data_IF_754243445354
#
_entry.id   IF_754243445354
#
_cell.length_a   1.000
_cell.length_b   1.000
_cell.length_c   1.000
_cell.angle_alpha   90.00
_cell.angle_beta   90.00
_cell.angle_gamma   90.00
#
_symmetry.space_group_name_H-M   'P 1'
#
loop_
_entity.id
_entity.type
_entity.pdbx_description
1 polymer ?
#
# COMPACT_ATOMS: atom_id res chain seq x y z
N UNK A 1 63.64 -18.47 22.34
CA UNK A 1 63.50 -17.63 21.32
C UNK A 1 61.71 -17.81 20.92
N UNK A 2 61.17 -16.87 21.02
CA UNK A 2 59.80 -16.66 20.62
C UNK A 2 59.83 -17.29 19.10
N UNK A 3 58.65 -17.67 18.83
CA UNK A 3 57.76 -18.03 17.36
C UNK A 3 57.27 -16.98 16.59
N UNK A 4 57.62 -16.36 15.48
CA UNK A 4 56.78 -15.37 15.50
C UNK A 4 56.24 -16.23 14.16
N UNK A 5 55.08 -16.19 14.10
CA UNK A 5 53.52 -16.34 13.32
C UNK A 5 53.54 -14.78 12.58
N UNK A 6 53.99 -15.46 11.08
CA UNK A 6 53.44 -15.01 9.88
C UNK A 6 51.84 -15.08 9.49
N UNK A 7 51.05 -14.19 10.00
CA UNK A 7 49.97 -14.04 9.82
C UNK A 7 49.39 -13.44 8.60
N UNK A 8 49.33 -14.18 6.97
CA UNK A 8 49.10 -13.97 6.09
C UNK A 8 47.96 -13.24 5.98
N UNK A 9 47.02 -11.92 6.02
CA UNK A 9 45.86 -11.83 6.64
C UNK A 9 45.64 -11.75 4.72
N UNK A 10 44.56 -12.42 4.28
CA UNK A 10 44.06 -12.66 3.04
C UNK A 10 42.65 -11.56 3.06
N UNK A 11 42.65 -10.41 2.28
CA UNK A 11 41.52 -9.77 2.53
C UNK A 11 40.09 -10.54 1.39
N UNK A 12 39.62 -11.10 2.75
CA UNK A 12 38.59 -11.70 2.07
C UNK A 12 37.53 -10.33 2.00
N UNK A 13 37.44 -9.86 0.37
CA UNK A 13 36.26 -9.25 0.39
C UNK A 13 35.02 -9.25 -0.20
N UNK A 14 34.11 -9.83 0.91
CA UNK A 14 32.85 -10.45 0.85
C UNK A 14 32.28 -9.36 -0.13
N UNK A 15 32.22 -9.93 -1.72
CA UNK A 15 31.21 -8.97 -2.16
C UNK A 15 29.88 -10.01 -2.00
N UNK A 16 28.65 -9.08 -1.13
CA UNK A 16 27.89 -9.83 -0.98
C UNK A 16 26.93 -9.48 -2.57
N UNK A 17 25.93 -10.57 -2.16
CA UNK A 17 25.92 -10.70 -4.04
C UNK A 17 24.37 -9.63 -3.38
N UNK A 18 24.24 -8.68 -4.07
CA UNK A 18 22.75 -8.15 -4.35
C UNK A 18 21.65 -8.70 -4.02
N UNK A 19 20.81 -8.79 -3.09
CA UNK A 19 19.52 -9.50 -3.53
C UNK A 19 18.92 -9.05 -4.71
N UNK A 20 18.50 -10.32 -5.49
CA UNK A 20 17.99 -9.83 -6.92
C UNK A 20 16.98 -8.55 -6.97
N UNK A 21 17.25 -7.80 -7.88
CA UNK A 21 16.34 -6.72 -8.00
C UNK A 21 14.76 -7.43 -7.95
N UNK A 22 13.38 -6.67 -7.15
CA UNK A 22 12.34 -7.14 -7.24
C UNK A 22 12.02 -6.69 -8.80
N UNK A 23 12.67 -6.42 -9.54
CA UNK A 23 11.95 -6.32 -10.71
C UNK A 23 11.67 -7.27 -11.65
N UNK A 24 9.94 -7.07 -11.51
CA UNK A 24 8.70 -8.10 -11.71
C UNK A 24 8.12 -8.95 -10.94
N UNK A 25 7.64 -8.71 -9.63
CA UNK A 25 6.43 -9.25 -9.09
C UNK A 25 5.33 -8.62 -9.49
N UNK A 26 4.21 -9.39 -10.14
CA UNK A 26 2.89 -8.69 -10.79
C UNK A 26 2.73 -7.80 -9.61
N UNK A 27 2.45 -6.67 -9.79
CA UNK A 27 1.63 -5.84 -8.59
C UNK A 27 -0.06 -5.75 -8.10
N UNK A 28 -0.05 -5.69 -7.22
CA UNK A 28 -1.54 -5.69 -6.60
C UNK A 28 -2.41 -4.52 -7.45
N UNK A 29 -3.93 -5.40 -7.57
CA UNK A 29 -4.70 -4.60 -8.12
C UNK A 29 -5.02 -2.77 -7.39
N UNK A 30 -5.15 -1.72 -8.03
CA UNK A 30 -5.43 -0.98 -7.19
C UNK A 30 -7.18 -0.85 -6.71
N UNK A 31 -7.56 -0.69 -5.74
CA UNK A 31 -8.66 -0.72 -5.31
C UNK A 31 -9.69 0.87 -5.08
N UNK A 32 -10.52 0.76 -5.16
CA UNK A 32 -11.54 1.79 -5.36
C UNK A 32 -12.23 2.25 -3.98
N UNK A 33 -12.28 0.84 -3.18
CA UNK A 33 -12.71 1.10 -1.98
C UNK A 33 -14.74 0.75 -2.11
N UNK A 34 -14.75 -0.12 -1.49
CA UNK A 34 -16.73 -0.44 -1.72
C UNK A 34 -17.51 1.03 -0.74
N UNK A 35 -16.62 1.75 0.11
CA UNK A 35 -17.22 2.33 0.56
C UNK A 35 -18.69 2.30 1.56
N UNK A 36 -19.22 0.83 1.40
CA UNK A 36 -20.50 0.22 2.12
C UNK A 36 -19.54 -0.54 3.56
N UNK A 37 -20.12 -0.07 4.61
CA UNK A 37 -20.01 -0.47 5.71
C UNK A 37 -18.57 -0.86 6.42
N UNK A 38 -17.91 0.15 5.84
CA UNK A 38 -16.62 0.40 6.73
C UNK A 38 -16.00 0.36 8.06
N UNK A 39 -17.05 -0.55 8.94
CA UNK A 39 -16.94 -0.08 10.65
C UNK A 39 -17.99 -0.82 10.70
N UNK A 40 -18.53 -1.78 10.33
CA UNK A 40 -19.56 -2.73 11.38
C UNK A 40 -19.56 -3.91 11.92
N UNK A 41 -18.07 -4.23 11.60
CA UNK A 41 -17.22 -5.07 12.26
C UNK A 41 -16.26 -4.47 12.25
N UNK A 42 -15.99 -4.16 13.86
CA UNK A 42 -15.08 -3.57 14.59
C UNK A 42 -13.82 -5.03 14.56
N UNK A 43 -12.54 -3.72 14.09
CA UNK A 43 -11.55 -4.85 13.87
C UNK A 43 -11.07 -5.33 12.43
N UNK A 44 -11.45 -5.24 11.02
CA UNK A 44 -11.36 -5.33 9.53
C UNK A 44 -11.86 -3.93 8.71
N UNK A 45 -10.58 -3.04 8.93
CA UNK A 45 -10.56 -2.28 7.87
C UNK A 45 -9.81 -2.88 6.84
N UNK A 46 -9.87 -3.50 6.19
CA UNK A 46 -9.18 -3.71 4.46
C UNK A 46 -9.22 -3.00 3.55
N UNK A 47 -8.37 -2.99 2.77
CA UNK A 47 -8.03 -2.01 1.49
C UNK A 47 -9.05 -2.14 0.69
N UNK A 48 -9.70 -3.55 0.34
CA UNK A 48 -11.17 -3.30 -0.58
C UNK A 48 -12.38 -2.25 0.09
N UNK A 49 -12.23 -2.05 1.13
CA UNK A 49 -13.58 -1.94 2.14
C UNK A 49 -12.91 0.11 1.65
N UNK A 50 -11.67 0.90 2.34
CA UNK A 50 -11.74 2.15 2.50
C UNK A 50 -10.82 2.54 0.62
N UNK A 51 -10.51 1.71 0.19
CA UNK A 51 -9.88 1.83 -1.09
C UNK A 51 -8.14 2.17 -1.10
N UNK A 52 -7.70 1.92 -2.09
CA UNK A 52 -6.13 2.20 -2.22
C UNK A 52 -5.16 3.09 -2.14
N UNK A 53 -6.14 4.36 -1.97
CA UNK A 53 -5.72 5.59 -1.56
C UNK A 53 -5.89 5.82 -0.51
N UNK A 54 -7.09 5.76 0.39
CA UNK A 54 -6.60 5.42 1.62
C UNK A 54 -6.10 5.09 2.29
N UNK A 55 -6.17 3.60 2.09
CA UNK A 55 -4.96 2.52 2.79
C UNK A 55 -3.92 2.30 2.56
N UNK A 56 -3.48 3.23 1.71
CA UNK A 56 -1.82 3.60 2.02
C UNK A 56 -1.64 4.91 2.51
N UNK A 57 -1.92 5.77 2.91
CA UNK A 57 -2.51 7.15 3.42
C UNK A 57 -2.60 6.60 4.76
N UNK A 58 -2.70 5.31 5.62
CA UNK A 58 -3.36 5.26 6.84
C UNK A 58 -2.10 4.21 7.80
N UNK A 59 -1.97 4.10 9.10
CA UNK A 59 -1.06 3.36 9.62
C UNK A 59 -1.54 1.56 9.72
N UNK A 60 -2.72 1.61 8.61
CA UNK A 60 -2.97 -0.09 8.65
C UNK A 60 -2.23 -0.48 7.53
N UNK A 61 -2.10 0.10 6.85
CA UNK A 61 -0.85 0.20 5.74
C UNK A 61 0.63 -0.18 6.01
N UNK A 62 0.99 0.98 7.27
CA UNK A 62 2.85 0.28 8.13
C UNK A 62 2.27 -0.60 8.75
N UNK A 63 1.20 -1.20 9.65
CA UNK A 63 0.59 -2.59 10.31
C UNK A 63 0.88 -3.58 9.12
N UNK A 64 0.31 -3.31 8.10
CA UNK A 64 0.70 -4.53 6.66
C UNK A 64 1.80 -4.52 6.36
N UNK A 65 3.61 -3.60 7.03
CA UNK A 65 4.23 -3.68 6.64
C UNK A 65 5.24 -2.95 5.44
N UNK A 66 3.55 -2.07 5.15
CA UNK A 66 4.81 -0.87 4.26
C UNK A 66 5.08 0.27 4.97
N UNK A 67 6.32 0.13 4.48
CA UNK A 67 7.27 1.68 5.55
C UNK A 67 7.16 3.06 5.06
N UNK A 68 6.59 3.09 3.83
CA UNK A 68 6.10 5.01 3.74
C UNK A 68 4.60 4.48 2.50
N UNK A 69 3.98 5.54 2.62
CA UNK A 69 3.27 5.38 1.72
C UNK A 69 3.40 5.45 0.23
N UNK A 70 3.99 5.77 -0.27
CA UNK A 70 4.91 5.21 -1.48
C UNK A 70 5.38 4.38 -2.02
N UNK A 71 6.15 3.57 -0.91
CA UNK A 71 5.99 1.84 -1.10
C UNK A 71 4.87 0.88 -1.35
N UNK A 72 3.80 1.26 -0.31
CA UNK A 72 2.46 0.82 -0.44
C UNK A 72 1.88 0.71 -1.99
N UNK A 73 1.88 2.48 -2.55
CA UNK A 73 1.87 2.55 -3.91
C UNK A 73 2.42 1.87 -4.76
N UNK A 74 3.75 1.90 -4.63
CA UNK A 74 4.69 1.00 -5.65
C UNK A 74 4.51 -0.51 -5.59
N UNK A 75 3.39 -1.02 -4.97
CA UNK A 75 3.15 -2.04 -4.89
C UNK A 75 1.70 -2.60 -5.60
N UNK A 76 1.38 -1.48 -6.15
CA UNK A 76 0.08 -1.31 -6.60
C UNK A 76 -0.27 -0.98 -8.24
N UNK A 77 -1.09 -1.57 -8.68
CA UNK A 77 -1.32 -0.84 -10.14
C UNK A 77 -1.55 0.23 -10.43
N UNK A 78 -1.36 1.02 -11.05
CA UNK A 78 -2.00 2.56 -11.50
C UNK A 78 -2.91 2.83 -10.71
N UNK A 79 -3.22 4.00 -10.03
CA UNK A 79 -4.69 3.92 -10.20
C UNK A 79 -5.64 4.20 -11.25
N UNK A 80 -7.02 3.90 -11.52
CA UNK A 80 -7.73 4.02 -12.89
C UNK A 80 -8.32 5.68 -13.40
N UNK A 81 -7.89 6.30 -14.15
CA UNK A 81 -8.59 8.32 -14.21
C UNK A 81 -10.25 7.70 -13.51
N UNK A 82 -9.96 8.85 -13.11
CA UNK A 82 -11.54 9.24 -12.91
C UNK A 82 -12.10 9.01 -13.98
N UNK A 83 -13.19 8.19 -14.50
CA UNK A 83 -13.70 8.44 -15.01
C UNK A 83 -14.92 9.54 -14.61
N UNK A 84 -15.57 10.17 -15.82
CA UNK A 84 -16.48 11.21 -14.92
C UNK A 84 -17.87 10.66 -14.60
N UNK A 85 -18.27 10.93 -13.36
CA UNK A 85 -19.09 10.47 -12.38
C UNK A 85 -20.26 11.23 -13.29
N UNK A 86 -21.53 10.06 -13.63
CA UNK A 86 -22.37 10.59 -14.46
C UNK A 86 -23.30 11.60 -13.10
N UNK A 87 -23.61 13.07 -14.02
CA UNK A 87 -23.70 14.50 -13.33
C UNK A 87 -25.52 13.93 -13.01
N UNK A 88 -26.21 13.10 -12.55
CA UNK A 88 -27.09 12.97 -12.24
C UNK A 88 -27.89 12.21 -11.18
N UNK A 89 -27.16 11.95 -9.52
CA UNK A 89 -27.91 11.27 -8.75
C UNK A 89 -27.95 12.26 -7.05
N UNK A 90 -27.83 13.48 -7.49
CA UNK A 90 -28.39 14.85 -6.31
C UNK A 90 -28.96 15.12 -5.88
N UNK A 91 -30.15 15.07 -7.05
CA UNK A 91 -31.48 16.44 -7.10
C UNK A 91 -32.39 15.91 -6.57
N UNK A 92 -32.65 14.75 -6.06
CA UNK A 92 -33.92 14.07 -5.47
C UNK A 92 -34.06 13.90 -4.16
N UNK A 93 -33.28 14.00 -3.25
CA UNK A 93 -33.52 14.35 -1.93
C UNK A 93 -34.12 15.70 -1.35
N UNK A 94 -34.63 16.57 -2.02
CA UNK A 94 -34.45 17.99 -1.52
C UNK A 94 -36.41 18.11 -1.66
N UNK A 95 -37.12 17.16 -1.76
CA UNK A 95 -38.58 17.68 -2.13
C UNK A 95 -39.72 16.81 -1.48
N UNK A 96 -39.16 16.84 -0.08
CA UNK A 96 -40.41 15.80 0.35
C UNK A 96 -40.32 16.75 2.69
N UNK A 97 -40.35 18.02 2.26
CA UNK A 97 -40.11 18.58 3.52
C UNK A 97 -40.99 19.75 3.48
N UNK A 98 -42.06 19.21 2.95
CA UNK A 98 -43.49 20.08 2.60
C UNK A 98 -44.82 19.14 3.52
N UNK A 99 -44.92 19.28 4.36
CA UNK A 99 -46.38 18.48 5.03
C UNK A 99 -46.67 19.25 6.85
N UNK A 100 -47.65 20.09 6.59
CA UNK A 100 -48.11 20.60 7.22
C UNK A 100 -47.90 21.49 8.55
#
# INVERSE_FOLDING_TARGET
MKYTILIAIAAAAAATPAPPSESAAKKLPWLEGSKVDCGIIVNAVKESCIGTGSWCNSEWAHQAGYVTPKDCFAARETAPKPEPEPKGLTDTAKATRAKD
#
